data_IF_699529993584
#
_entry.id   IF_699529993584
#
_cell.length_a   1.000
_cell.length_b   1.000
_cell.length_c   1.000
_cell.angle_alpha   90.00
_cell.angle_beta   90.00
_cell.angle_gamma   90.00
#
_symmetry.space_group_name_H-M   'P 1'
#
loop_
_entity.id
_entity.type
_entity.pdbx_description
1 polymer ?
#
# COMPACT_ATOMS: atom_id res chain seq x y z
N UNK A 1 -22.44 13.18 -9.67
CA UNK A 1 -21.74 13.57 -8.33
C UNK A 1 -20.75 14.87 -8.29
N UNK A 2 -21.12 15.44 -6.76
CA UNK A 2 -20.74 16.79 -6.63
C UNK A 2 -19.02 16.70 -6.37
N UNK A 3 -18.45 18.09 -6.75
CA UNK A 3 -16.82 18.10 -6.63
C UNK A 3 -16.83 17.79 -5.26
N UNK A 4 -17.53 17.98 -3.75
CA UNK A 4 -17.47 18.07 -2.88
C UNK A 4 -17.02 16.60 -2.50
N UNK A 5 -17.91 15.16 -3.21
CA UNK A 5 -17.58 14.12 -2.80
C UNK A 5 -16.23 13.44 -3.09
N UNK A 6 -15.72 13.99 -4.30
CA UNK A 6 -14.62 14.04 -4.80
C UNK A 6 -13.49 14.08 -3.54
N UNK A 7 -13.99 15.83 -3.32
CA UNK A 7 -12.85 15.86 -2.21
C UNK A 7 -12.60 15.12 -0.59
N UNK A 8 -13.89 14.81 -0.70
CA UNK A 8 -14.05 13.70 0.49
C UNK A 8 -13.05 12.60 0.82
N UNK A 9 -13.91 12.07 -0.54
CA UNK A 9 -13.17 11.09 -1.03
C UNK A 9 -11.35 10.73 -0.80
N UNK A 10 -10.85 11.91 -1.50
CA UNK A 10 -9.72 11.93 -1.40
C UNK A 10 -9.20 12.34 0.05
N UNK A 11 -9.70 12.71 0.67
CA UNK A 11 -8.65 12.99 1.68
C UNK A 11 -9.13 11.59 2.62
N UNK A 12 -10.35 11.08 2.56
CA UNK A 12 -10.62 9.90 2.91
C UNK A 12 -9.71 8.54 2.75
N UNK A 13 -8.87 8.91 1.63
CA UNK A 13 -7.91 8.14 0.95
C UNK A 13 -7.08 8.32 1.48
N UNK A 14 -6.25 9.81 1.56
CA UNK A 14 -5.09 9.99 2.11
C UNK A 14 -5.12 9.64 3.60
N UNK A 15 -6.39 9.89 4.20
CA UNK A 15 -6.31 9.30 6.04
C UNK A 15 -5.89 8.02 5.84
N UNK A 16 -6.32 7.33 5.32
CA UNK A 16 -6.04 5.52 5.28
C UNK A 16 -4.55 5.16 4.89
N UNK A 17 -4.24 5.92 4.00
CA UNK A 17 -2.91 6.04 3.65
C UNK A 17 -1.78 6.63 4.80
N UNK A 18 -2.23 7.57 5.71
CA UNK A 18 -1.52 7.98 6.53
C UNK A 18 -1.30 7.10 7.30
N UNK A 19 -2.74 6.81 8.03
CA UNK A 19 -2.64 5.88 9.04
C UNK A 19 -1.63 4.23 9.02
N UNK A 20 -1.95 3.59 7.48
CA UNK A 20 -1.09 2.38 7.67
C UNK A 20 0.01 2.61 7.37
N UNK A 21 0.32 3.84 7.01
CA UNK A 21 2.17 4.03 6.81
C UNK A 21 2.48 4.37 8.35
N UNK A 22 2.05 4.79 9.09
CA UNK A 22 2.42 5.09 10.51
C UNK A 22 2.48 3.74 11.28
N UNK A 23 1.12 2.90 11.03
CA UNK A 23 1.46 1.38 11.75
C UNK A 23 2.38 0.74 11.73
N UNK A 24 2.90 0.63 9.89
CA UNK A 24 3.72 -0.01 9.29
C UNK A 24 5.31 0.76 10.14
N UNK A 25 5.56 1.96 9.95
CA UNK A 25 6.75 2.52 10.51
C UNK A 25 6.56 1.98 12.18
N UNK A 26 5.66 1.91 12.67
CA UNK A 26 5.47 1.51 14.24
C UNK A 26 6.11 0.13 14.08
N UNK A 27 5.44 -0.55 13.67
CA UNK A 27 6.20 -2.13 13.71
C UNK A 27 7.69 -2.12 13.44
N UNK A 28 8.07 -1.32 11.89
CA UNK A 28 9.78 -1.51 11.72
C UNK A 28 10.65 -0.79 12.96
N UNK A 29 9.68 -0.01 13.64
CA UNK A 29 10.72 0.83 14.54
C UNK A 29 11.06 -0.07 16.02
N UNK A 30 9.70 -0.79 15.99
CA UNK A 30 9.77 -1.96 17.37
C UNK A 30 9.91 -2.90 17.35
N UNK A 31 11.18 -3.81 15.64
CA UNK A 31 11.84 -4.26 15.32
C UNK A 31 10.57 -5.85 15.15
N UNK A 32 9.00 -5.35 14.86
CA UNK A 32 8.69 -6.37 14.65
C UNK A 32 7.83 -7.16 13.22
N UNK A 33 9.18 -7.29 12.89
CA UNK A 33 9.23 -7.94 11.51
C UNK A 33 9.08 -9.42 11.21
N UNK A 34 8.76 -10.40 12.41
CA UNK A 34 9.04 -11.46 12.74
C UNK A 34 7.87 -12.07 13.83
N UNK A 35 7.71 -13.38 13.28
CA UNK A 35 6.88 -13.99 14.59
C UNK A 35 7.48 -14.14 16.05
N UNK A 36 8.50 -14.35 15.67
CA UNK A 36 9.06 -14.43 17.27
C UNK A 36 9.23 -12.94 18.05
N UNK A 37 9.21 -12.13 17.14
CA UNK A 37 9.63 -10.52 17.69
C UNK A 37 8.18 -9.62 17.58
N UNK A 38 7.03 -10.36 17.32
CA UNK A 38 5.27 -9.83 17.28
C UNK A 38 5.06 -9.36 18.58
N UNK A 39 4.85 -8.22 18.48
CA UNK A 39 3.94 -7.66 19.69
C UNK A 39 2.95 -7.15 19.62
N UNK A 40 1.90 -6.70 21.23
CA UNK A 40 0.63 -6.20 21.27
C UNK A 40 0.09 -5.19 20.63
N UNK A 41 -1.04 -4.39 20.15
CA UNK A 41 -1.17 -3.17 19.57
C UNK A 41 -0.77 -2.51 20.96
N UNK A 42 -1.30 -2.45 22.09
CA UNK A 42 -0.87 -1.72 23.19
C UNK A 42 0.54 -1.02 23.16
N UNK A 43 1.53 -2.08 23.33
CA UNK A 43 3.06 -1.91 23.16
C UNK A 43 3.64 -1.25 21.90
N UNK A 44 2.81 -1.33 21.16
CA UNK A 44 3.07 -0.49 19.86
C UNK A 44 2.62 0.67 20.16
N UNK A 45 1.29 1.15 21.05
CA UNK A 45 0.85 2.20 20.78
C UNK A 45 -0.11 2.59 20.17
N UNK A 46 -1.13 1.51 19.36
CA UNK A 46 -1.27 1.54 18.33
C UNK A 46 -2.89 1.27 18.81
N UNK A 47 -4.22 2.44 18.03
CA UNK A 47 -5.13 1.83 18.77
C UNK A 47 -6.16 0.88 17.45
N UNK A 48 -6.72 -0.44 18.03
CA UNK A 48 -7.61 -1.16 16.83
C UNK A 48 -8.17 0.34 16.56
N UNK A 49 -8.16 -0.26 14.88
CA UNK A 49 -8.87 1.10 14.55
C UNK A 49 -8.61 0.05 12.88
N UNK A 50 -10.05 0.49 12.03
CA UNK A 50 -10.08 0.22 10.23
C UNK A 50 -8.80 -0.08 9.98
N UNK A 51 -7.56 0.89 10.32
CA UNK A 51 -6.73 0.74 9.18
C UNK A 51 -5.40 -0.60 9.83
N UNK A 52 -5.73 -0.90 10.99
CA UNK A 52 -5.50 -1.95 11.67
C UNK A 52 -5.97 -3.56 11.03
N UNK A 53 -7.33 -3.20 11.23
CA UNK A 53 -8.08 -4.63 10.48
C UNK A 53 -7.73 -4.42 8.76
N UNK A 54 -7.44 -3.76 8.02
CA UNK A 54 -7.24 -3.83 6.71
C UNK A 54 -5.90 -4.19 6.26
N UNK A 55 -5.28 -4.09 7.27
CA UNK A 55 -3.36 -4.31 6.70
C UNK A 55 -3.21 -5.50 7.36
N UNK A 56 -4.23 -6.01 8.19
CA UNK A 56 -4.37 -8.01 8.58
C UNK A 56 -5.21 -8.31 7.52
N UNK A 57 -5.88 -8.24 6.55
CA UNK A 57 -7.00 -8.59 5.71
C UNK A 57 -5.95 -8.15 4.73
N UNK A 58 -5.27 -7.66 4.03
CA UNK A 58 -3.97 -7.57 3.26
C UNK A 58 -3.04 -8.57 3.64
N UNK A 59 -2.67 -8.61 4.71
CA UNK A 59 -2.12 -10.02 5.36
C UNK A 59 -0.63 -9.30 5.50
N UNK A 60 -0.58 -8.10 4.89
CA UNK A 60 1.07 -6.76 5.05
C UNK A 60 1.02 -7.29 6.75
N UNK A 61 0.05 -7.07 7.88
CA UNK A 61 0.28 -7.30 9.37
C UNK A 61 -0.33 -9.04 9.58
N UNK A 62 0.58 -9.54 9.78
CA UNK A 62 0.17 -10.92 10.55
C UNK A 62 -0.20 -11.27 12.29
N UNK A 63 -0.98 -11.70 12.52
CA UNK A 63 -1.07 -12.41 14.15
C UNK A 63 -0.54 -13.10 14.36
N UNK A 64 0.28 -13.45 15.43
CA UNK A 64 1.03 -14.64 16.12
C UNK A 64 0.37 -14.59 17.57
N UNK A 65 -0.18 -15.52 17.49
CA UNK A 65 -1.25 -15.83 19.10
C UNK A 65 -2.20 -14.90 19.08
N UNK A 66 -2.93 -14.75 20.18
CA UNK A 66 -4.08 -13.90 20.74
C UNK A 66 -4.23 -12.14 20.32
N UNK A 67 -3.25 -11.75 20.34
CA UNK A 67 -2.76 -10.66 20.10
C UNK A 67 -1.64 -9.83 20.13
N UNK A 68 -0.63 -10.67 19.26
CA UNK A 68 0.55 -10.12 18.91
C UNK A 68 0.46 -10.08 17.27
N UNK A 69 1.13 -8.71 16.92
CA UNK A 69 1.09 -8.51 15.89
C UNK A 69 2.36 -8.24 15.22
N UNK A 70 2.52 -9.12 13.70
CA UNK A 70 4.28 -8.70 13.55
C UNK A 70 4.12 -7.99 11.63
N UNK A 71 5.07 -7.28 11.40
CA UNK A 71 5.30 -7.16 9.59
C UNK A 71 5.40 -8.21 9.01
N UNK A 72 4.52 -8.60 8.09
CA UNK A 72 5.42 -9.45 7.38
C UNK A 72 6.23 -8.72 6.12
N UNK A 73 7.69 -8.81 6.16
CA UNK A 73 8.19 -8.21 5.20
C UNK A 73 8.44 -9.06 3.92
N UNK A 74 7.88 -9.93 3.64
CA UNK A 74 8.25 -10.44 2.31
C UNK A 74 6.73 -10.16 1.86
N UNK A 75 6.03 -10.16 2.26
CA UNK A 75 4.54 -9.93 1.30
C UNK A 75 4.75 -8.38 1.26
N UNK A 76 5.21 -7.27 2.49
CA UNK A 76 5.43 -6.15 1.82
C UNK A 76 6.25 -5.90 0.91
N UNK A 77 7.42 -6.21 0.74
CA UNK A 77 8.12 -6.16 -0.35
C UNK A 77 7.60 -7.19 -1.43
N UNK A 78 7.41 -7.91 -1.66
CA UNK A 78 6.04 -8.11 -2.87
C UNK A 78 4.79 -6.83 -3.07
N UNK A 79 3.91 -6.92 -2.30
CA UNK A 79 3.32 -5.33 -2.78
C UNK A 79 4.05 -4.51 -3.72
N UNK A 80 5.44 -3.79 -2.77
CA UNK A 80 6.23 -3.27 -3.53
C UNK A 80 6.83 -3.40 -4.83
N UNK A 81 6.68 -4.81 -5.31
CA UNK A 81 7.54 -4.75 -6.18
C UNK A 81 5.88 -4.91 -7.15
N UNK A 82 5.22 -5.53 -7.02
CA UNK A 82 3.87 -4.99 -7.83
C UNK A 82 3.50 -4.21 -8.20
N UNK A 83 3.81 -3.01 -7.23
CA UNK A 83 3.46 -1.80 -7.99
C UNK A 83 4.38 -1.30 -8.55
N UNK A 84 5.61 -1.57 -8.67
CA UNK A 84 6.66 -1.39 -9.23
C UNK A 84 6.28 -1.70 -10.88
N UNK A 85 6.21 -3.24 -10.99
CA UNK A 85 5.90 -4.06 -12.29
C UNK A 85 4.77 -3.01 -12.93
N UNK A 86 3.89 -3.03 -11.93
CA UNK A 86 2.31 -2.14 -12.71
C UNK A 86 2.60 -0.93 -12.95
N UNK A 87 3.70 -0.02 -12.71
CA UNK A 87 4.22 0.79 -13.14
C UNK A 87 4.87 0.88 -14.37
N UNK A 88 5.57 0.02 -14.57
CA UNK A 88 6.74 -0.27 -15.63
C UNK A 88 5.78 -0.51 -16.62
N UNK A 89 4.27 -1.28 -16.39
CA UNK A 89 3.53 -2.58 -17.23
C UNK A 89 2.71 -0.90 -18.12
N UNK A 90 2.23 -0.06 -17.38
CA UNK A 90 1.40 1.41 -17.64
C UNK A 90 2.34 2.12 -18.65
N UNK A 91 3.49 2.74 -17.57
CA UNK A 91 4.67 3.35 -18.67
C UNK A 91 4.76 2.57 -20.20
N UNK A 92 5.06 1.15 -20.12
CA UNK A 92 5.14 0.08 -21.31
C UNK A 92 3.99 0.65 -22.42
N UNK A 93 3.23 0.36 -22.70
CA UNK A 93 1.58 0.55 -22.79
C UNK A 93 1.82 2.58 -23.09
N UNK A 94 2.16 3.46 -22.72
CA UNK A 94 1.92 4.61 -22.92
C UNK A 94 3.21 4.97 -23.93
N UNK A 95 4.80 4.15 -23.64
CA UNK A 95 5.27 4.27 -24.79
C UNK A 95 5.01 3.49 -26.23
N UNK A 96 4.56 2.37 -25.74
CA UNK A 96 3.88 1.73 -27.19
C UNK A 96 3.19 2.58 -27.85
N UNK A 97 1.95 3.23 -27.04
CA UNK A 97 0.68 4.38 -27.51
C UNK A 97 1.23 5.09 -28.21
N UNK A 98 2.46 6.40 -27.54
CA UNK A 98 2.86 7.33 -28.44
C UNK A 98 3.67 7.06 -29.82
N UNK A 99 4.42 5.88 -29.74
CA UNK A 99 5.17 5.65 -31.00
C UNK A 99 4.30 5.20 -31.96
N UNK A 100 2.94 4.44 -31.95
CA UNK A 100 1.95 4.35 -32.72
C UNK A 100 1.17 5.88 -33.37
N UNK A 101 1.01 6.13 -32.41
CA UNK A 101 0.61 7.54 -32.93
C UNK A 101 1.49 8.58 -33.76
N UNK A 102 2.59 8.64 -33.05
CA UNK A 102 3.57 9.32 -33.83
C UNK A 102 3.61 8.43 -35.18
N UNK A 103 4.09 7.36 -35.56
CA UNK A 103 3.95 6.94 -36.63
C UNK A 103 3.21 6.63 -37.80
N UNK A 104 1.97 7.01 -37.30
CA UNK A 104 0.74 7.11 -37.79
C UNK A 104 0.37 9.08 -38.45
N UNK A 105 0.76 9.88 -37.70
CA UNK A 105 1.49 11.32 -37.80
C UNK A 105 2.15 11.18 -39.19
N UNK A 106 3.06 10.39 -39.31
CA UNK A 106 4.16 10.37 -40.39
C UNK A 106 3.91 9.84 -41.24
N UNK A 107 2.95 8.86 -41.38
CA UNK A 107 2.77 8.00 -42.57
C UNK A 107 0.95 8.94 -42.81
N UNK A 108 0.53 10.11 -42.61
CA UNK A 108 -0.35 10.83 -42.85
C UNK A 108 -0.17 11.62 -43.79
N UNK A 109 -0.42 11.65 -44.97
CA UNK A 109 -0.03 12.94 -46.07
C UNK A 109 -0.76 13.92 -45.80
#
# INVERSE_FOLDING_TARGET
MSLSLLVALVILMELIRYSRRRIMNTLRYHDSLSPGSAKTLAELGIRNTFAVSTLLLSGVVKKEGPDRYFLDSDRLRKLEGWQLMFLYVIFTIAVVFLLVVWAKLLLSP
#
